data_IF_525858139938
#
_entry.id   IF_525858139938
#
_cell.length_a   1.000
_cell.length_b   1.000
_cell.length_c   1.000
_cell.angle_alpha   90.00
_cell.angle_beta   90.00
_cell.angle_gamma   90.00
#
_symmetry.space_group_name_H-M   'P 1'
#
loop_
_entity.id
_entity.type
_entity.pdbx_description
1 polymer ?
#
# COMPACT_ATOMS: atom_id res chain seq x y z
N UNK A 1 -17.96 6.67 19.27
CA UNK A 1 -17.22 7.00 17.92
C UNK A 1 -18.31 8.60 17.29
N UNK A 2 -19.35 8.46 16.90
CA UNK A 2 -19.77 9.39 16.37
C UNK A 2 -19.66 10.95 17.01
N UNK A 3 -19.74 11.03 18.35
CA UNK A 3 -20.23 11.79 19.41
C UNK A 3 -18.65 12.24 19.66
N UNK A 4 -17.26 11.16 19.41
CA UNK A 4 -15.82 11.60 19.35
C UNK A 4 -15.31 12.37 18.27
N UNK A 5 -15.63 11.84 17.15
CA UNK A 5 -15.86 12.35 15.62
C UNK A 5 -15.98 13.97 15.66
N UNK A 6 -17.59 14.13 16.43
CA UNK A 6 -18.11 15.99 16.46
C UNK A 6 -17.15 16.16 16.95
N UNK A 7 -17.18 16.16 18.13
CA UNK A 7 -16.05 16.83 18.75
C UNK A 7 -14.66 17.12 18.89
N UNK A 8 -14.29 16.32 18.03
CA UNK A 8 -12.65 16.58 17.17
C UNK A 8 -12.98 17.51 16.00
N UNK A 9 -13.96 16.98 14.92
CA UNK A 9 -13.81 18.05 14.32
C UNK A 9 -14.63 19.33 14.53
N UNK A 10 -15.34 19.36 15.56
CA UNK A 10 -15.48 20.29 16.22
C UNK A 10 -14.22 21.72 16.89
N UNK A 11 -13.86 20.75 16.96
CA UNK A 11 -13.18 21.58 17.86
C UNK A 11 -11.48 21.99 16.81
N UNK A 12 -11.41 21.29 16.10
CA UNK A 12 -10.42 21.43 14.78
C UNK A 12 -11.06 22.79 14.33
N UNK A 13 -12.49 22.65 14.00
CA UNK A 13 -12.77 23.95 13.30
C UNK A 13 -12.51 24.76 13.63
N UNK A 14 -13.24 25.20 15.01
CA UNK A 14 -13.09 26.35 16.08
C UNK A 14 -11.02 26.84 16.40
N UNK A 15 -10.38 26.03 16.43
CA UNK A 15 -9.27 26.37 16.46
C UNK A 15 -8.21 25.32 15.32
N UNK A 16 -8.11 26.01 14.17
CA UNK A 16 -7.60 24.89 13.68
C UNK A 16 -5.80 25.34 13.68
N UNK A 17 -5.37 24.37 14.33
CA UNK A 17 -3.79 24.18 14.45
C UNK A 17 -3.44 23.15 15.09
N UNK A 18 -2.05 23.15 14.72
CA UNK A 18 -1.26 21.42 14.71
C UNK A 18 -1.22 21.13 16.27
N UNK A 19 -0.94 21.71 17.47
CA UNK A 19 -1.46 21.89 18.58
C UNK A 19 -3.07 21.12 18.98
N UNK A 20 -3.79 21.80 18.87
CA UNK A 20 -5.37 21.09 19.05
C UNK A 20 -5.44 19.96 17.95
N UNK A 21 -5.24 19.70 17.22
CA UNK A 21 -4.56 18.43 16.02
C UNK A 21 -4.15 17.34 17.38
N UNK A 22 -2.76 17.42 17.62
CA UNK A 22 -1.63 16.89 18.64
C UNK A 22 -2.99 16.63 19.95
N UNK A 23 -3.23 17.44 21.01
CA UNK A 23 -3.87 17.35 21.87
C UNK A 23 -4.94 16.30 21.99
N UNK A 24 -5.67 16.81 21.09
CA UNK A 24 -7.22 15.56 20.69
C UNK A 24 -6.25 14.23 20.47
N UNK A 25 -5.81 13.76 19.59
CA UNK A 25 -5.00 12.76 19.13
C UNK A 25 -4.46 11.70 20.83
N UNK A 26 -3.69 12.68 21.17
CA UNK A 26 -2.94 12.22 22.43
C UNK A 26 -4.01 12.18 23.24
N UNK A 27 -5.38 12.74 23.78
CA UNK A 27 -6.49 12.31 24.06
C UNK A 27 -7.26 11.18 23.73
N UNK A 28 -7.43 10.75 22.31
CA UNK A 28 -8.22 9.80 22.05
C UNK A 28 -7.43 8.83 22.27
N UNK A 29 -6.06 8.50 21.97
CA UNK A 29 -5.22 7.50 22.34
C UNK A 29 -4.99 6.89 23.95
N UNK A 30 -5.13 7.66 24.54
CA UNK A 30 -5.28 7.58 26.09
C UNK A 30 -6.40 6.81 26.59
N UNK A 31 -7.84 7.65 25.76
CA UNK A 31 -8.65 7.78 26.25
C UNK A 31 -8.94 5.54 25.40
N UNK A 32 -8.42 5.56 24.51
CA UNK A 32 -8.88 4.43 23.93
C UNK A 32 -7.79 3.43 24.79
N UNK A 33 -6.61 3.70 25.99
CA UNK A 33 -6.04 2.73 26.08
C UNK A 33 -6.82 2.30 27.74
N UNK A 34 -7.36 3.92 28.42
CA UNK A 34 -7.91 3.56 29.19
C UNK A 34 -9.02 2.70 29.67
N UNK A 35 -10.09 2.97 28.56
CA UNK A 35 -11.85 2.32 28.15
C UNK A 35 -11.03 0.66 27.67
N UNK A 36 -9.59 0.62 27.25
CA UNK A 36 -9.44 -1.02 26.96
C UNK A 36 -9.07 -1.72 28.05
N UNK A 37 -8.46 -0.95 29.16
CA UNK A 37 -8.16 -1.50 30.68
C UNK A 37 -9.08 -2.24 31.39
N UNK A 38 -9.94 -0.50 31.31
CA UNK A 38 -10.77 -0.77 32.45
C UNK A 38 -12.32 -1.39 32.22
N UNK A 39 -12.61 -1.63 30.49
CA UNK A 39 -13.57 -2.59 30.63
C UNK A 39 -13.59 -3.84 29.84
N UNK A 40 -13.24 -4.79 30.07
CA UNK A 40 -12.75 -5.84 29.02
C UNK A 40 -14.21 -6.34 28.04
N UNK A 41 -15.34 -6.00 29.00
CA UNK A 41 -16.50 -6.83 28.40
C UNK A 41 -16.69 -5.99 26.55
N UNK A 42 -17.77 -6.50 26.06
CA UNK A 42 -17.98 -6.49 24.52
C UNK A 42 -18.06 -5.01 24.39
N UNK A 43 -18.95 -4.54 25.21
CA UNK A 43 -19.88 -3.48 24.98
C UNK A 43 -18.98 -1.85 24.42
N UNK A 44 -18.02 -2.05 25.03
CA UNK A 44 -17.00 -0.92 24.89
C UNK A 44 -15.83 -0.99 23.97
N UNK A 45 -15.49 -2.18 23.89
CA UNK A 45 -14.16 -2.66 22.78
C UNK A 45 -14.66 -1.74 21.42
N UNK A 46 -15.71 -1.58 20.65
CA UNK A 46 -15.79 -0.89 19.57
C UNK A 46 -15.73 0.21 19.77
N UNK A 47 -15.58 1.48 20.86
CA UNK A 47 -15.29 2.70 21.17
C UNK A 47 -14.08 2.67 21.52
N UNK A 48 -13.39 1.45 22.26
CA UNK A 48 -11.63 1.72 22.35
C UNK A 48 -11.16 1.49 20.86
N UNK A 49 -11.38 0.54 20.18
CA UNK A 49 -11.39 0.56 19.26
C UNK A 49 -11.34 1.84 18.16
N UNK A 50 -12.52 2.66 17.82
CA UNK A 50 -12.34 3.28 17.37
C UNK A 50 -12.17 5.03 17.91
N UNK A 51 -11.57 5.18 19.06
CA UNK A 51 -10.97 5.73 19.67
C UNK A 51 -9.28 5.53 19.25
N UNK A 52 -8.65 4.60 19.56
CA UNK A 52 -7.19 3.98 19.04
C UNK A 52 -7.05 4.53 17.54
N UNK A 53 -7.63 4.43 16.75
CA UNK A 53 -7.91 4.96 15.28
C UNK A 53 -7.89 6.38 15.38
N UNK A 54 -8.88 6.94 15.75
CA UNK A 54 -8.94 8.60 15.90
C UNK A 54 -7.60 9.14 16.17
N UNK A 55 -6.74 8.39 17.28
CA UNK A 55 -5.90 8.93 18.60
C UNK A 55 -4.36 8.38 17.21
N UNK A 56 -4.15 7.27 16.54
CA UNK A 56 -2.98 6.97 15.79
C UNK A 56 -3.13 7.30 14.66
N UNK A 57 -4.25 7.78 13.63
CA UNK A 57 -4.29 8.55 12.59
C UNK A 57 -4.28 9.87 12.59
N UNK A 58 -5.13 10.69 14.23
CA UNK A 58 -4.51 11.97 14.32
C UNK A 58 -2.76 12.72 14.63
N UNK A 59 -2.17 11.47 15.02
CA UNK A 59 -0.40 11.61 15.29
C UNK A 59 -0.07 11.36 14.23
N UNK A 60 -0.26 10.71 13.04
CA UNK A 60 0.34 10.70 12.00
C UNK A 60 -0.30 11.99 10.88
N UNK A 61 -2.04 12.24 11.06
CA UNK A 61 -2.24 13.73 10.97
C UNK A 61 -1.59 15.04 11.01
N UNK A 62 -1.07 14.94 12.93
CA UNK A 62 -0.26 15.67 13.14
C UNK A 62 1.29 16.13 12.59
N UNK A 63 2.14 14.84 12.47
CA UNK A 63 3.16 14.99 11.65
C UNK A 63 3.01 15.32 10.32
N UNK A 64 1.93 15.41 9.63
CA UNK A 64 1.89 15.63 7.75
C UNK A 64 1.79 17.02 7.63
N UNK A 65 1.16 17.59 9.41
CA UNK A 65 0.82 19.15 9.20
C UNK A 65 2.04 20.02 9.78
N UNK A 66 2.76 19.26 11.03
CA UNK A 66 3.96 19.67 11.03
C UNK A 66 4.68 20.11 10.21
N UNK A 67 4.91 18.82 9.39
CA UNK A 67 6.10 18.78 8.60
C UNK A 67 5.76 19.48 7.05
N UNK A 68 4.54 20.04 7.27
CA UNK A 68 4.40 20.32 5.34
C UNK A 68 5.09 21.05 4.66
N UNK A 69 5.57 21.95 4.87
CA UNK A 69 6.41 22.62 4.85
C UNK A 69 8.61 21.93 4.64
N UNK A 70 8.43 21.14 4.60
CA UNK A 70 9.78 19.88 4.39
C UNK A 70 9.84 19.91 2.96
N UNK A 71 10.75 19.99 1.90
CA UNK A 71 11.06 19.84 0.85
C UNK A 71 11.15 18.25 0.50
N UNK A 72 12.02 17.28 1.71
CA UNK A 72 12.14 15.95 1.75
C UNK A 72 10.88 15.17 2.32
N UNK A 73 10.18 14.38 1.82
CA UNK A 73 8.96 14.32 2.41
C UNK A 73 9.07 12.29 2.93
N UNK A 74 10.94 12.00 3.30
CA UNK A 74 11.23 10.63 3.88
C UNK A 74 11.03 10.80 5.31
N UNK A 75 11.43 11.83 6.03
CA UNK A 75 11.51 11.94 7.35
C UNK A 75 10.26 11.81 7.99
N UNK A 76 9.32 12.89 7.39
CA UNK A 76 7.73 12.58 7.86
C UNK A 76 6.91 11.21 7.50
N UNK A 77 7.41 10.72 6.24
CA UNK A 77 6.70 9.48 6.10
C UNK A 77 7.02 7.95 6.98
N UNK A 78 8.42 8.69 7.42
CA UNK A 78 8.88 7.51 8.42
C UNK A 78 8.42 7.74 9.74
N UNK A 79 8.26 8.47 10.20
CA UNK A 79 7.48 8.87 11.53
C UNK A 79 5.99 8.42 11.26
N UNK A 80 5.69 8.78 10.48
CA UNK A 80 4.08 8.16 10.06
C UNK A 80 3.83 6.55 10.18
N UNK A 81 4.80 6.53 9.66
CA UNK A 81 4.95 4.63 9.61
C UNK A 81 5.18 4.47 10.88
N UNK A 82 6.31 4.67 11.75
CA UNK A 82 6.51 4.30 12.72
C UNK A 82 5.33 4.57 13.67
N UNK A 83 4.59 5.51 13.89
CA UNK A 83 3.27 5.71 14.54
C UNK A 83 2.37 4.69 14.36
N UNK A 84 1.96 4.31 12.75
CA UNK A 84 1.19 3.56 12.26
C UNK A 84 1.20 1.81 13.23
N UNK A 85 2.17 1.74 12.81
CA UNK A 85 3.31 0.44 13.18
C UNK A 85 3.69 -0.07 14.79
N UNK A 86 3.64 0.90 15.60
CA UNK A 86 3.28 1.37 17.14
C UNK A 86 1.88 1.21 17.54
N UNK A 87 1.25 1.83 16.91
CA UNK A 87 -0.42 1.86 17.02
C UNK A 87 -1.05 0.44 16.55
N UNK A 88 -0.45 0.33 15.55
CA UNK A 88 -0.68 -1.64 14.84
C UNK A 88 -0.50 -2.89 16.37
N UNK A 89 0.79 -2.60 16.51
CA UNK A 89 1.33 -3.53 17.76
C UNK A 89 0.83 -3.14 19.24
N UNK A 90 0.54 -1.91 19.03
CA UNK A 90 -0.26 -1.95 21.10
C UNK A 90 -1.66 -1.89 21.38
N UNK A 91 -2.29 -1.48 19.73
CA UNK A 91 -3.89 -1.87 19.71
C UNK A 91 -4.66 -2.91 19.22
N UNK A 92 -3.37 -3.81 18.82
CA UNK A 92 -3.53 -5.45 18.20
C UNK A 92 -4.68 -4.74 16.40
N UNK A 93 -4.32 -4.03 15.67
CA UNK A 93 -5.19 -3.04 14.44
C UNK A 93 -4.08 -4.01 13.21
N UNK A 94 -4.97 -5.27 12.88
CA UNK A 94 -4.56 -5.25 11.52
C UNK A 94 -4.93 -3.66 10.44
N UNK A 95 -5.98 -3.16 10.42
CA UNK A 95 -6.19 -1.94 10.26
C UNK A 95 -4.84 -0.63 9.71
N UNK A 96 -4.49 -0.59 11.04
CA UNK A 96 -2.98 0.22 11.37
C UNK A 96 -2.06 -0.48 10.77
N UNK A 97 -2.36 -1.71 10.80
CA UNK A 97 -0.55 -2.71 10.08
C UNK A 97 -0.50 -2.35 8.81
N UNK A 98 -1.74 -2.43 8.42
CA UNK A 98 -1.79 -2.29 6.77
C UNK A 98 -1.38 -0.90 6.31
N UNK A 99 -1.95 0.16 7.03
CA UNK A 99 -1.98 1.65 6.58
C UNK A 99 0.00 2.05 6.87
N UNK A 100 0.80 1.21 8.06
CA UNK A 100 1.86 1.37 8.36
C UNK A 100 2.47 1.04 7.12
N UNK A 101 2.40 -0.30 6.32
CA UNK A 101 3.08 -1.24 4.86
C UNK A 101 2.86 0.42 4.18
N UNK A 102 1.65 1.11 3.91
CA UNK A 102 1.17 1.81 2.89
C UNK A 102 1.95 3.04 3.53
N UNK A 103 2.30 3.74 4.37
CA UNK A 103 2.95 4.58 5.26
C UNK A 103 4.46 4.21 4.81
N UNK A 104 4.77 3.20 4.80
CA UNK A 104 6.36 2.90 4.41
C UNK A 104 6.54 3.10 2.83
N UNK A 105 5.50 2.71 2.05
CA UNK A 105 6.19 2.94 0.74
C UNK A 105 6.20 4.39 0.38
N UNK A 106 5.61 5.65 1.12
CA UNK A 106 6.08 6.76 1.28
C UNK A 106 7.27 7.23 1.24
N UNK A 107 8.05 6.29 2.18
CA UNK A 107 9.94 6.64 2.18
C UNK A 107 10.65 6.42 0.93
N UNK A 108 10.06 5.27 0.14
CA UNK A 108 10.47 5.03 -1.10
C UNK A 108 9.86 5.70 -2.01
N UNK A 109 8.94 6.76 -2.23
CA UNK A 109 8.51 7.89 -3.29
C UNK A 109 7.40 6.86 -3.65
N UNK A 110 6.91 6.36 -3.19
CA UNK A 110 5.27 5.74 -3.45
C UNK A 110 4.13 6.75 -2.93
N UNK A 111 3.49 6.52 -4.13
CA UNK A 111 2.03 7.67 -3.52
C UNK A 111 0.90 7.53 -4.18
N UNK A 112 0.15 8.69 -3.69
CA UNK A 112 -1.48 8.70 -4.88
C UNK A 112 -1.77 10.23 -5.83
N UNK A 113 -1.66 10.56 -5.76
CA UNK A 113 -1.91 11.66 -6.74
C UNK A 113 -3.38 12.22 -6.92
N UNK A 114 -3.89 13.08 -7.08
CA UNK A 114 -5.24 13.50 -7.49
C UNK A 114 -5.22 14.94 -8.46
N UNK A 115 -5.29 14.72 -9.67
CA UNK A 115 -5.52 15.86 -10.32
C UNK A 115 -6.93 15.80 -11.19
N UNK A 116 -7.27 16.96 -11.49
CA UNK A 116 -8.78 17.32 -12.17
C UNK A 116 -9.40 15.94 -13.08
N UNK A 117 -10.48 15.41 -12.11
CA UNK A 117 -10.69 13.75 -12.68
C UNK A 117 -9.94 12.95 -12.71
N UNK A 118 -8.55 13.05 -12.57
CA UNK A 118 -7.66 12.15 -12.50
C UNK A 118 -7.07 11.16 -11.25
N UNK A 119 -7.68 9.90 -10.96
CA UNK A 119 -6.37 9.44 -9.94
C UNK A 119 -5.10 8.74 -10.61
N UNK A 120 -4.07 9.22 -9.50
CA UNK A 120 -2.52 8.24 -10.18
C UNK A 120 -2.40 8.04 -8.85
N UNK A 121 -1.74 6.77 -9.05
CA UNK A 121 -0.60 5.74 -8.27
C UNK A 121 0.92 6.45 -8.70
N UNK A 122 1.46 6.78 -8.25
CA UNK A 122 3.18 7.18 -8.84
C UNK A 122 4.31 5.94 -7.58
N UNK A 123 4.76 5.56 -8.22
CA UNK A 123 5.99 4.81 -7.66
C UNK A 123 7.26 5.26 -8.54
N UNK A 124 8.06 5.80 -7.29
CA UNK A 124 9.38 6.69 -8.29
C UNK A 124 10.59 6.07 -8.17
N UNK A 125 10.43 4.85 -7.61
CA UNK A 125 11.92 3.61 -7.84
C UNK A 125 11.18 2.18 -7.97
N UNK A 126 10.41 1.67 -9.02
CA UNK A 126 10.06 0.63 -8.89
C UNK A 126 11.05 -0.06 -8.29
N UNK A 127 12.16 -0.76 -8.59
CA UNK A 127 13.37 -2.00 -8.33
C UNK A 127 13.30 -1.91 -7.14
N UNK A 128 13.74 -0.56 -6.37
CA UNK A 128 13.51 -0.35 -4.75
C UNK A 128 12.20 -0.82 -4.42
N UNK A 129 11.39 -0.54 -4.64
CA UNK A 129 10.13 -0.75 -3.98
C UNK A 129 9.50 -2.44 -4.40
N UNK A 130 9.69 -2.99 -5.21
CA UNK A 130 9.84 -4.37 -5.96
C UNK A 130 10.99 -5.38 -4.66
N UNK A 131 11.91 -4.66 -4.30
CA UNK A 131 13.07 -5.47 -3.71
C UNK A 131 12.42 -5.26 -2.29
N UNK A 132 12.35 -3.91 -1.68
CA UNK A 132 12.03 -3.88 -0.43
C UNK A 132 10.49 -4.63 -0.05
N UNK A 133 9.54 -4.18 -0.53
CA UNK A 133 8.43 -4.82 -0.22
C UNK A 133 7.83 -6.04 -0.43
N UNK A 134 9.17 -6.37 -1.43
CA UNK A 134 8.98 -8.17 -1.71
C UNK A 134 9.74 -9.25 -0.64
N UNK A 135 10.73 -8.28 -0.08
CA UNK A 135 11.55 -8.98 0.80
C UNK A 135 10.73 -9.04 2.02
N UNK A 136 9.93 -7.75 2.22
CA UNK A 136 9.08 -7.36 3.73
C UNK A 136 7.72 -8.45 3.83
N UNK A 137 7.45 -8.64 2.33
CA UNK A 137 6.12 -9.53 2.13
C UNK A 137 6.56 -10.99 2.79
N UNK A 138 7.80 -11.41 2.14
CA UNK A 138 8.42 -12.60 2.38
C UNK A 138 9.08 -12.75 3.59
N UNK A 139 9.31 -11.91 3.90
CA UNK A 139 9.86 -12.29 5.66
C UNK A 139 8.60 -12.52 6.57
N UNK A 140 7.85 -11.58 6.52
CA UNK A 140 6.01 -11.34 7.20
C UNK A 140 5.75 -12.43 7.73
N UNK A 141 5.53 -13.05 6.09
CA UNK A 141 4.96 -14.48 6.17
C UNK A 141 5.52 -15.39 6.63
N UNK A 142 7.35 -15.77 6.37
CA UNK A 142 7.85 -16.64 6.85
C UNK A 142 8.10 -16.60 8.41
N UNK A 143 7.96 -15.34 9.06
CA UNK A 143 7.81 -14.65 10.56
C UNK A 143 6.58 -15.25 11.36
N UNK A 144 5.76 -15.13 10.06
CA UNK A 144 3.92 -15.85 11.22
C UNK A 144 3.88 -17.42 11.84
N UNK A 145 4.54 -17.44 11.09
CA UNK A 145 4.61 -19.38 11.67
C UNK A 145 5.83 -19.50 13.02
N UNK A 146 6.22 -18.53 13.08
CA UNK A 146 7.70 -18.78 14.49
C UNK A 146 7.37 -17.46 15.40
N UNK A 147 6.31 -16.65 15.73
CA UNK A 147 5.32 -15.62 16.26
C UNK A 147 4.66 -16.40 17.13
N UNK A 148 4.11 -15.21 17.96
CA UNK A 148 2.85 -15.87 19.16
C UNK A 148 1.79 -15.20 17.56
N UNK A 149 0.60 -16.76 17.88
CA UNK A 149 -0.49 -16.22 17.85
C UNK A 149 -0.97 -15.26 17.64
N UNK A 150 -1.01 -14.50 18.16
CA UNK A 150 -1.42 -12.90 19.31
C UNK A 150 -1.01 -11.92 17.59
N UNK A 151 0.16 -12.40 17.11
CA UNK A 151 0.90 -11.44 16.23
C UNK A 151 0.82 -12.19 14.70
N UNK A 152 0.64 -13.00 14.46
CA UNK A 152 0.41 -13.67 12.88
C UNK A 152 -0.93 -12.87 11.98
N UNK A 153 -2.19 -12.73 12.65
CA UNK A 153 -2.81 -12.25 12.12
C UNK A 153 -1.97 -11.01 11.25
N UNK A 154 -1.41 -9.87 12.11
CA UNK A 154 -1.09 -8.40 11.65
C UNK A 154 0.09 -9.01 10.61
N UNK A 155 0.79 -9.69 11.16
CA UNK A 155 2.56 -10.10 10.12
C UNK A 155 1.81 -10.27 9.02
N UNK A 156 0.73 -11.28 8.85
CA UNK A 156 -0.16 -11.75 6.92
C UNK A 156 -0.93 -10.45 6.81
N UNK A 157 -1.35 -9.77 7.42
CA UNK A 157 -2.04 -8.10 6.91
C UNK A 157 -0.65 -7.69 6.51
N UNK A 158 0.34 -7.03 7.41
CA UNK A 158 1.45 -6.36 6.51
C UNK A 158 1.85 -6.86 5.42
N UNK A 159 2.20 -8.41 5.74
CA UNK A 159 2.90 -9.54 4.64
C UNK A 159 1.91 -8.85 3.33
N UNK A 160 0.58 -9.37 3.25
CA UNK A 160 -0.35 -9.17 2.15
C UNK A 160 -0.10 -8.02 1.65
N UNK A 161 -0.24 -6.70 2.22
CA UNK A 161 -0.18 -5.28 1.88
C UNK A 161 0.84 -4.94 1.40
N UNK A 162 1.90 -5.50 1.37
CA UNK A 162 3.59 -5.31 0.73
C UNK A 162 3.38 -5.99 -0.33
N UNK A 163 3.05 -7.12 -0.47
CA UNK A 163 2.41 -7.62 -1.55
C UNK A 163 1.94 -6.78 -2.52
N UNK A 164 0.86 -6.83 -2.14
CA UNK A 164 0.65 -5.04 -3.11
C UNK A 164 1.10 -4.25 -3.71
N UNK A 165 2.23 -3.90 -2.94
CA UNK A 165 2.99 -2.41 -3.06
C UNK A 165 4.27 -2.89 -4.06
N UNK A 166 4.89 -3.90 -3.99
CA UNK A 166 5.49 -4.79 -4.72
C UNK A 166 4.74 -4.61 -6.00
N UNK A 167 3.50 -5.33 -6.37
CA UNK A 167 3.21 -5.17 -7.73
C UNK A 167 2.63 -3.54 -8.39
N UNK A 168 2.70 -2.87 -7.63
CA UNK A 168 2.46 -1.70 -8.37
C UNK A 168 3.93 -1.06 -8.82
N UNK A 169 5.50 -1.25 -7.59
CA UNK A 169 6.39 -1.14 -8.22
C UNK A 169 6.44 -1.74 -9.51
N UNK A 170 5.87 -3.12 -9.77
CA UNK A 170 5.91 -3.80 -11.14
C UNK A 170 5.09 -3.07 -12.17
N UNK A 171 3.76 -2.38 -11.21
CA UNK A 171 3.04 -2.13 -12.56
C UNK A 171 3.69 -0.84 -13.12
N UNK A 172 3.94 0.06 -12.49
CA UNK A 172 4.64 1.65 -12.69
C UNK A 172 5.90 1.37 -13.81
N UNK A 173 6.99 0.68 -13.18
CA UNK A 173 7.67 0.00 -13.64
C UNK A 173 8.09 -0.63 -15.33
N UNK A 174 6.73 -1.34 -15.05
CA UNK A 174 6.23 -1.70 -17.05
C UNK A 174 5.94 -0.97 -17.91
N UNK A 175 5.72 0.19 -17.35
CA UNK A 175 5.49 1.47 -18.14
C UNK A 175 6.80 1.91 -18.13
N UNK A 176 7.53 2.40 -17.08
CA UNK A 176 8.87 3.29 -17.63
C UNK A 176 10.19 3.02 -17.36
N UNK A 177 10.12 1.92 -17.03
CA UNK A 177 11.59 0.94 -16.38
C UNK A 177 11.67 2.29 -15.04
N UNK A 178 12.90 2.03 -14.59
CA UNK A 178 13.76 2.67 -13.39
C UNK A 178 14.78 3.45 -13.58
N UNK A 179 15.23 4.46 -13.22
CA UNK A 179 16.37 5.30 -13.37
C UNK A 179 17.06 5.17 -11.61
N UNK A 180 18.00 4.66 -11.21
CA UNK A 180 18.43 4.16 -10.35
C UNK A 180 20.15 5.12 -10.25
N UNK A 181 20.13 5.76 -9.39
CA UNK A 181 21.01 6.59 -8.35
C UNK A 181 20.64 7.94 -7.65
N UNK A 182 21.53 8.57 -7.27
CA UNK A 182 21.76 9.60 -5.61
C UNK A 182 20.41 10.49 -6.39
N UNK A 183 21.14 10.96 -7.82
CA UNK A 183 20.39 11.99 -8.68
C UNK A 183 18.81 11.03 -9.34
N UNK A 184 18.58 9.88 -9.05
CA UNK A 184 17.01 9.32 -9.89
C UNK A 184 15.94 10.38 -10.20
N UNK A 185 15.75 11.53 -9.37
CA UNK A 185 14.93 12.44 -9.64
C UNK A 185 15.53 13.45 -10.76
N UNK A 186 14.53 13.75 -11.89
CA UNK A 186 15.34 14.47 -13.10
C UNK A 186 14.96 16.05 -12.19
N UNK A 187 15.38 16.74 -12.27
CA UNK A 187 15.52 18.36 -11.56
C UNK A 187 15.46 19.17 -13.07
N UNK A 188 14.45 20.11 -13.38
CA UNK A 188 14.35 21.01 -14.20
C UNK A 188 15.43 21.98 -13.71
N UNK A 189 16.54 22.88 -14.33
CA UNK A 189 17.75 22.80 -14.33
C UNK A 189 19.16 22.14 -14.52
N UNK A 190 18.85 20.98 -14.80
CA UNK A 190 19.80 20.08 -14.29
C UNK A 190 19.92 19.69 -16.15
N UNK A 191 21.04 19.56 -16.45
CA UNK A 191 21.39 18.81 -18.21
C UNK A 191 20.74 17.63 -18.24
N UNK A 192 20.11 16.93 -19.04
CA UNK A 192 19.43 15.81 -19.43
C UNK A 192 20.52 14.25 -19.78
N UNK A 193 21.80 15.36 -20.11
CA UNK A 193 22.90 14.21 -20.11
C UNK A 193 23.58 14.12 -19.18
N UNK A 194 24.00 14.63 -18.68
CA UNK A 194 24.64 14.69 -16.49
C UNK A 194 23.76 13.88 -16.08
N UNK A 195 22.48 14.27 -16.36
CA UNK A 195 21.20 13.82 -15.14
C UNK A 195 21.48 12.11 -15.65
N UNK A 196 21.30 11.67 -17.25
CA UNK A 196 21.09 10.29 -18.01
C UNK A 196 22.76 9.63 -17.47
N UNK A 197 23.95 10.52 -17.72
CA UNK A 197 25.21 9.78 -17.01
C UNK A 197 25.20 9.51 -15.73
N UNK A 198 24.42 10.20 -14.73
CA UNK A 198 24.51 9.85 -13.50
C UNK A 198 24.01 8.76 -12.72
N UNK A 199 22.55 8.04 -13.80
CA UNK A 199 21.31 7.29 -13.46
C UNK A 199 21.98 5.95 -14.09
N UNK A 200 21.34 5.20 -14.13
CA UNK A 200 21.71 3.47 -14.71
C UNK A 200 20.22 3.14 -14.77
N UNK A 201 19.64 3.38 -15.66
CA UNK A 201 18.38 3.13 -16.21
C UNK A 201 18.32 1.50 -16.36
N UNK A 202 17.68 1.00 -15.75
CA UNK A 202 16.73 -0.15 -15.77
C UNK A 202 15.26 -0.23 -16.86
N UNK A 203 15.51 -0.89 -17.77
CA UNK A 203 14.14 -0.71 -18.98
C UNK A 203 13.35 -1.72 -18.62
N UNK A 204 11.83 -0.87 -19.03
CA UNK A 204 10.56 -1.27 -18.58
C UNK A 204 10.37 -2.60 -19.29
N UNK A 205 11.39 -3.11 -20.22
CA UNK A 205 11.32 -4.80 -20.75
C UNK A 205 11.50 -5.55 -19.39
N UNK A 206 12.45 -5.31 -18.55
CA UNK A 206 12.92 -6.21 -17.41
C UNK A 206 11.36 -6.31 -16.45
N UNK A 207 10.68 -4.98 -16.12
CA UNK A 207 9.42 -5.49 -15.61
C UNK A 207 8.23 -5.77 -16.06
N UNK A 208 8.07 -5.75 -17.44
CA UNK A 208 6.70 -6.10 -18.07
C UNK A 208 7.33 -7.62 -18.72
N UNK A 209 8.29 -8.26 -18.90
CA UNK A 209 8.58 -9.58 -18.46
C UNK A 209 8.73 -10.41 -17.25
N UNK A 210 9.56 -9.51 -16.20
CA UNK A 210 9.42 -10.25 -15.12
C UNK A 210 8.25 -10.41 -14.04
N UNK A 211 7.71 -9.46 -14.20
CA UNK A 211 6.49 -9.48 -13.46
C UNK A 211 5.49 -10.53 -13.85
N UNK A 212 5.01 -10.95 -14.94
CA UNK A 212 4.01 -12.41 -15.19
C UNK A 212 4.60 -13.23 -14.88
N UNK A 213 5.94 -13.60 -14.85
CA UNK A 213 6.67 -14.44 -14.79
C UNK A 213 6.53 -15.10 -13.18
N UNK A 214 6.76 -13.58 -12.29
CA UNK A 214 6.59 -14.02 -10.97
C UNK A 214 5.33 -14.88 -10.67
N UNK A 215 3.95 -13.68 -11.36
CA UNK A 215 2.54 -13.74 -10.86
C UNK A 215 1.85 -15.44 -11.01
N UNK A 216 2.47 -15.95 -12.67
CA UNK A 216 2.18 -17.20 -13.03
C UNK A 216 2.92 -18.22 -12.09
N UNK A 217 4.34 -17.99 -11.52
CA UNK A 217 4.86 -18.74 -10.73
C UNK A 217 4.49 -18.81 -9.69
N UNK A 218 3.83 -17.57 -8.67
CA UNK A 218 3.16 -17.40 -7.68
C UNK A 218 1.62 -17.88 -7.78
N UNK A 219 0.93 -18.38 -9.07
CA UNK A 219 -0.40 -18.60 -8.84
C UNK A 219 -0.13 -20.27 -9.08
N UNK A 220 0.90 -20.43 -9.68
CA UNK A 220 1.42 -21.84 -9.79
C UNK A 220 1.73 -23.19 -8.14
N UNK A 221 2.12 -21.74 -7.45
CA UNK A 221 2.53 -22.42 -5.86
C UNK A 221 1.39 -22.02 -4.85
N UNK A 222 0.69 -21.34 -4.99
CA UNK A 222 -0.73 -20.78 -4.12
C UNK A 222 -1.89 -21.34 -4.13
N UNK A 223 -2.24 -21.69 -3.17
CA UNK A 223 -3.13 -22.80 -2.81
C UNK A 223 -4.93 -21.71 -3.59
N UNK A 224 -5.66 -22.76 -5.17
CA UNK A 224 -6.14 -22.31 -5.68
C UNK A 224 -7.17 -21.35 -4.84
N UNK A 225 -7.77 -20.35 -5.46
CA UNK A 225 -8.82 -19.40 -4.39
C UNK A 225 -8.38 -18.75 -3.51
N UNK A 226 -7.15 -19.22 -2.67
CA UNK A 226 -6.51 -18.31 -1.68
C UNK A 226 -5.80 -16.31 -2.01
N UNK A 227 -5.58 -15.94 -1.14
CA UNK A 227 -5.07 -14.52 -1.91
C UNK A 227 -4.23 -14.22 -2.70
N UNK A 228 -3.09 -15.06 -2.88
CA UNK A 228 -1.85 -15.26 -3.74
C UNK A 228 -2.46 -15.47 -4.76
N UNK A 229 -3.32 -16.31 -5.24
CA UNK A 229 -3.47 -17.14 -6.30
C UNK A 229 -4.44 -16.24 -7.17
N UNK A 230 -5.42 -15.20 -6.31
CA UNK A 230 -6.72 -13.87 -6.43
C UNK A 230 -5.52 -12.86 -6.76
N UNK A 231 -4.87 -12.53 -6.11
CA UNK A 231 -4.10 -11.38 -6.29
C UNK A 231 -3.08 -11.05 -7.29
N UNK A 232 -2.54 -12.77 -7.31
CA UNK A 232 -1.67 -12.65 -8.67
C UNK A 232 -2.27 -13.20 -10.10
N UNK A 233 -3.87 -13.06 -10.24
CA UNK A 233 -4.72 -13.16 -11.31
C UNK A 233 -5.01 -11.97 -11.86
N UNK A 234 -5.77 -11.23 -10.74
CA UNK A 234 -5.99 -9.43 -10.86
C UNK A 234 -4.50 -9.28 -10.94
N UNK A 235 -3.29 -9.29 -11.04
CA UNK A 235 -2.40 -8.06 -11.38
C UNK A 235 -1.63 -8.80 -12.79
N UNK A 236 -2.54 -9.41 -13.04
CA UNK A 236 -1.61 -10.55 -14.32
C UNK A 236 -3.21 -9.96 -15.38
N UNK A 237 -4.27 -10.04 -15.11
CA UNK A 237 -5.27 -9.12 -15.58
C UNK A 237 -4.80 -7.49 -15.85
N UNK A 238 -4.35 -7.32 -14.71
CA UNK A 238 -3.80 -5.76 -14.94
C UNK A 238 -2.84 -5.46 -15.56
N UNK A 239 -1.65 -6.09 -15.46
CA UNK A 239 -0.29 -6.57 -16.28
C UNK A 239 -1.39 -6.48 -18.06
N UNK A 240 -1.80 -7.34 -18.47
CA UNK A 240 -2.44 -7.98 -19.69
C UNK A 240 -3.05 -6.46 -19.94
N UNK A 241 -3.85 -6.00 -19.04
CA UNK A 241 -4.36 -4.85 -19.96
C UNK A 241 -3.55 -3.77 -20.17
N UNK A 242 -2.87 -3.45 -19.22
CA UNK A 242 -1.52 -2.30 -19.29
C UNK A 242 -1.04 -2.11 -20.60
N UNK A 243 -0.15 -3.68 -20.80
CA UNK A 243 0.68 -3.71 -21.81
C UNK A 243 0.09 -4.20 -23.35
N UNK A 244 -1.23 -4.45 -23.34
CA UNK A 244 -2.02 -4.47 -24.36
C UNK A 244 -2.94 -2.82 -25.04
N UNK A 245 -3.30 -2.01 -23.89
CA UNK A 245 -3.29 -0.63 -24.96
C UNK A 245 -2.00 0.19 -24.58
N UNK A 246 -0.80 -0.29 -24.31
CA UNK A 246 0.76 0.41 -24.63
C UNK A 246 0.88 -0.41 -26.05
N UNK A 247 0.85 -1.14 -26.11
CA UNK A 247 1.42 -2.05 -27.42
C UNK A 247 0.20 -1.30 -28.45
N UNK A 248 -0.94 -1.37 -28.41
CA UNK A 248 -1.98 -1.58 -29.61
C UNK A 248 -2.65 -0.12 -29.39
N UNK A 249 -2.86 0.75 -28.13
CA UNK A 249 -3.21 2.14 -28.33
C UNK A 249 -5.04 1.83 -28.24
N UNK A 250 -5.65 2.80 -27.50
CA UNK A 250 -6.91 3.08 -27.43
C UNK A 250 -8.28 3.22 -28.80
N UNK A 251 -8.02 2.06 -29.48
CA UNK A 251 -8.63 2.58 -30.52
C UNK A 251 -10.11 1.93 -30.67
N UNK A 252 -11.31 1.82 -31.23
CA UNK A 252 -12.37 1.16 -30.93
C UNK A 252 -12.50 -0.63 -31.26
N UNK A 253 -11.36 -0.79 -32.07
CA UNK A 253 -11.44 -2.17 -32.63
C UNK A 253 -10.74 -3.34 -31.16
N UNK A 254 -9.62 -2.14 -30.78
CA UNK A 254 -8.51 -2.87 -29.47
C UNK A 254 -9.42 -2.79 -28.45
N UNK A 255 -10.36 -1.80 -28.10
CA UNK A 255 -11.24 -2.06 -26.83
C UNK A 255 -12.09 -3.14 -26.95
N UNK A 256 -13.02 -3.56 -28.30
CA UNK A 256 -14.02 -4.91 -28.34
C UNK A 256 -13.21 -6.34 -28.50
N UNK A 257 -11.75 -6.12 -29.12
CA UNK A 257 -11.38 -7.04 -28.99
C UNK A 257 -10.23 -7.35 -27.79
N UNK A 258 -9.96 -6.36 -26.75
CA UNK A 258 -9.53 -6.37 -25.86
C UNK A 258 -10.74 -6.97 -24.64
N UNK A 259 -11.74 -6.00 -24.91
CA UNK A 259 -12.62 -6.83 -24.06
C UNK A 259 -13.09 -7.84 -23.59
N UNK A 260 -13.48 -8.44 -25.54
CA UNK A 260 -14.07 -9.82 -25.41
C UNK A 260 -12.78 -10.88 -24.99
N UNK A 261 -11.12 -10.33 -25.10
CA UNK A 261 -10.42 -11.15 -24.60
C UNK A 261 -10.44 -11.48 -22.64
N UNK A 262 -10.65 -10.02 -22.42
CA UNK A 262 -11.16 -9.84 -21.04
C UNK A 262 -11.95 -10.80 -20.41
N UNK A 263 -13.18 -10.74 -20.70
CA UNK A 263 -13.81 -12.16 -20.92
C UNK A 263 -13.61 -13.32 -21.09
N UNK A 264 -13.23 -13.85 -22.24
CA UNK A 264 -12.63 -15.23 -21.66
C UNK A 264 -11.50 -15.51 -20.99
N UNK A 265 -10.82 -14.44 -21.03
CA UNK A 265 -9.72 -15.12 -19.62
C UNK A 265 -10.15 -14.88 -18.18
N UNK A 266 -11.26 -14.51 -17.94
CA UNK A 266 -12.03 -14.16 -16.98
C UNK A 266 -12.62 -15.37 -16.30
N UNK A 267 -13.03 -15.85 -17.65
CA UNK A 267 -14.40 -17.25 -17.82
C UNK A 267 -12.86 -18.80 -17.62
N UNK A 268 -11.53 -18.40 -17.90
CA UNK A 268 -10.72 -19.03 -18.10
C UNK A 268 -10.18 -19.38 -16.23
N UNK A 269 -9.83 -18.20 -15.60
CA UNK A 269 -9.71 -17.55 -14.47
C UNK A 269 -10.64 -18.28 -13.39
N UNK A 270 -11.83 -17.71 -13.53
CA UNK A 270 -12.85 -18.33 -12.80
C UNK A 270 -12.62 -19.97 -12.48
N UNK A 271 -12.72 -20.66 -13.50
CA UNK A 271 -12.77 -22.45 -13.86
C UNK A 271 -11.67 -22.67 -13.03
N UNK A 272 -10.24 -22.20 -13.14
CA UNK A 272 -9.22 -22.45 -12.47
C UNK A 272 -9.09 -22.38 -11.63
N UNK A 273 -9.52 -21.22 -10.68
CA UNK A 273 -9.72 -20.83 -9.06
C UNK A 273 -10.73 -21.23 -8.19
N UNK A 274 -11.47 -22.23 -9.22
CA UNK A 274 -12.90 -22.93 -8.48
C UNK A 274 -12.48 -24.51 -8.43
N UNK A 275 -11.36 -25.19 -8.69
CA UNK A 275 -10.94 -26.26 -9.73
C UNK A 275 -10.65 -27.26 -7.88
N UNK A 276 -10.86 -25.95 -6.53
CA UNK A 276 -10.97 -27.26 -5.18
C UNK A 276 -12.23 -27.15 -4.90
N UNK A 277 -13.51 -28.07 -5.37
CA UNK A 277 -14.32 -28.76 -4.72
C UNK A 277 -14.52 -29.77 -4.90
N UNK A 278 -13.71 -31.28 -4.66
CA UNK A 278 -14.06 -32.07 -5.14
C UNK A 278 -13.43 -32.96 -3.99
N UNK A 279 -14.26 -33.21 -2.38
CA UNK A 279 -13.95 -33.45 -1.61
C UNK A 279 -13.64 -35.21 -1.68
N UNK A 280 -12.34 -35.62 -1.19
CA UNK A 280 -12.05 -36.71 -0.78
C UNK A 280 -12.14 -36.44 0.97
#
# INVERSE_FOLDING_TARGET
ILGALAVASGAIALVPNATTGLVLALLASGAAEGIRRMAPGASLKVLSAGLALMGVLGLAGWVGWEYRDVDEPTMPALLITLIMGGGAAWFRSGFLSALAVLALGAVFGTGTGYWHACYGLFVEQPAITIGVFGALAAGLYAARERIAAVWADLATIAARTAFFLANFGFWVGSLWGDDLGERYRYSEGQSWEDWRAATTHIPEAVFSLGWPVLLIGTMLKAKRGGFLSVTATVFLAIHAYTQYFETFGAHPETLLLGGLGLVALAVLAARFLRREVRTA
#
